data_IF_480908945524
#
_entry.id   IF_480908945524
#
_cell.length_a   1.000
_cell.length_b   1.000
_cell.length_c   1.000
_cell.angle_alpha   90.00
_cell.angle_beta   90.00
_cell.angle_gamma   90.00
#
_symmetry.space_group_name_H-M   'P 1'
#
loop_
_entity.id
_entity.type
_entity.pdbx_description
1 polymer ?
#
# COMPACT_ATOMS: atom_id res chain seq x y z
N UNK A 1 -1.02 -3.65 -22.39
CA UNK A 1 0.18 -4.92 -21.95
C UNK A 1 0.04 -5.17 -20.59
N UNK A 2 0.78 -6.05 -20.17
CA UNK A 2 0.47 -6.44 -19.14
C UNK A 2 0.36 -5.65 -17.79
N UNK A 3 -0.81 -5.30 -16.95
CA UNK A 3 -0.93 -4.47 -15.53
C UNK A 3 -2.41 -3.21 -16.30
N UNK A 4 -1.85 -3.33 -17.86
CA UNK A 4 -3.51 -2.86 -18.44
C UNK A 4 -4.64 -3.80 -18.00
N UNK A 5 -5.79 -2.72 -17.69
CA UNK A 5 -7.12 -2.70 -17.59
C UNK A 5 -8.77 -2.39 -18.50
N UNK A 6 -9.21 -3.81 -18.65
CA UNK A 6 -10.38 -3.53 -19.93
C UNK A 6 -11.40 -3.01 -18.80
N UNK A 7 -12.04 -1.57 -19.60
CA UNK A 7 -13.12 -1.34 -18.51
C UNK A 7 -14.12 -0.59 -19.27
N UNK A 8 -15.37 -0.06 -18.51
CA UNK A 8 -16.88 0.29 -19.39
C UNK A 8 -16.16 1.87 -19.71
N UNK A 9 -16.29 2.78 -20.46
CA UNK A 9 -16.48 4.33 -20.68
C UNK A 9 -16.87 4.77 -19.53
N UNK A 10 -17.59 4.47 -19.08
CA UNK A 10 -18.41 5.14 -18.08
C UNK A 10 -18.24 4.84 -16.68
N UNK A 11 -17.44 4.09 -16.47
CA UNK A 11 -16.78 3.22 -15.00
C UNK A 11 -15.08 2.86 -15.04
N UNK A 12 -14.75 3.87 -14.83
CA UNK A 12 -13.14 4.07 -15.04
C UNK A 12 -12.76 4.18 -13.78
N UNK A 13 -11.41 2.95 -13.45
CA UNK A 13 -10.39 3.28 -12.37
C UNK A 13 -9.66 4.57 -12.00
N UNK A 14 -9.63 4.96 -10.62
CA UNK A 14 -8.58 5.88 -10.67
C UNK A 14 -7.91 5.71 -11.23
N UNK A 15 -6.43 6.94 -11.86
CA UNK A 15 -5.18 6.80 -12.23
C UNK A 15 -4.19 7.98 -11.61
N UNK A 16 -3.26 7.19 -10.88
CA UNK A 16 -2.57 8.12 -9.54
C UNK A 16 -0.77 7.51 -9.64
N UNK A 17 -0.11 8.08 -9.38
CA UNK A 17 1.17 7.77 -8.57
C UNK A 17 0.79 7.67 -7.27
N UNK A 18 -0.11 8.59 -6.57
CA UNK A 18 0.23 8.94 -5.03
C UNK A 18 -1.39 8.41 -4.98
N UNK A 19 -0.65 7.15 -3.76
CA UNK A 19 -1.92 6.30 -3.35
C UNK A 19 -1.56 6.23 -2.06
N UNK A 20 -2.86 6.65 -0.96
CA UNK A 20 -3.19 6.71 -0.05
C UNK A 20 -4.17 5.20 0.83
N UNK A 21 -3.57 4.43 1.17
CA UNK A 21 -3.90 3.16 1.89
C UNK A 21 -3.69 2.80 3.27
N UNK A 22 -4.27 2.03 3.93
CA UNK A 22 -4.38 1.32 4.92
C UNK A 22 -3.18 -0.24 4.35
N UNK A 23 -2.17 -0.20 5.40
CA UNK A 23 -1.13 -0.93 5.58
C UNK A 23 -1.56 -2.37 6.73
N UNK A 24 -1.00 -3.82 6.71
CA UNK A 24 -0.68 -4.11 7.64
C UNK A 24 0.70 -4.96 7.57
N UNK A 25 1.26 -4.85 8.33
CA UNK A 25 2.72 -4.69 8.22
C UNK A 25 3.48 -6.36 8.84
N UNK A 26 4.05 -7.07 7.72
CA UNK A 26 4.53 -8.58 8.05
C UNK A 26 5.72 -9.00 8.64
N UNK A 27 6.62 -8.01 8.30
CA UNK A 27 8.16 -8.21 9.07
C UNK A 27 8.10 -7.58 10.24
N UNK A 28 8.88 -8.81 11.10
CA UNK A 28 9.46 -9.04 12.21
C UNK A 28 11.09 -8.29 12.11
N UNK A 29 11.61 -8.60 11.24
CA UNK A 29 12.97 -8.30 11.24
C UNK A 29 13.41 -6.56 10.43
N UNK A 30 12.40 -6.37 9.31
CA UNK A 30 12.75 -4.84 8.93
C UNK A 30 11.47 -3.96 8.98
N UNK A 31 11.75 -3.12 9.97
CA UNK A 31 10.44 -2.16 10.29
C UNK A 31 10.58 -1.25 8.62
N UNK A 32 9.44 -0.80 8.77
CA UNK A 32 9.16 0.01 7.85
C UNK A 32 9.84 1.48 7.97
N UNK A 33 10.72 1.75 6.84
CA UNK A 33 11.82 2.72 6.75
C UNK A 33 10.99 4.08 6.47
N UNK A 34 11.41 4.92 6.68
CA UNK A 34 10.97 6.46 6.68
C UNK A 34 11.61 6.45 5.33
N UNK A 35 10.78 6.80 3.90
CA UNK A 35 11.36 7.08 2.60
C UNK A 35 11.70 5.24 2.40
N UNK A 36 11.31 4.56 2.79
CA UNK A 36 11.69 3.06 2.27
C UNK A 36 11.10 2.56 0.73
N UNK A 37 11.73 2.04 0.16
CA UNK A 37 11.62 1.96 -1.26
C UNK A 37 11.00 0.24 -1.49
N UNK A 38 10.40 -0.02 -2.16
CA UNK A 38 9.65 -1.29 -1.99
C UNK A 38 8.76 -1.48 -3.26
N UNK A 39 8.78 -2.88 -3.96
CA UNK A 39 8.03 -3.66 -4.73
C UNK A 39 6.86 -3.31 -4.43
N UNK A 40 5.71 -2.48 -5.36
CA UNK A 40 4.47 -2.48 -5.11
C UNK A 40 3.68 -3.37 -6.10
N UNK A 41 3.60 -4.58 -5.99
CA UNK A 41 2.12 -5.26 -6.50
C UNK A 41 0.65 -5.09 -6.43
N UNK A 42 0.81 -4.80 -7.59
CA UNK A 42 -1.19 -4.33 -7.38
C UNK A 42 -1.54 -5.00 -8.94
N UNK A 43 -2.53 -6.36 -8.44
CA UNK A 43 -3.37 -7.07 -9.49
C UNK A 43 -1.97 -7.82 -10.40
N UNK A 44 -2.16 -7.33 -11.79
CA UNK A 44 -0.78 -8.27 -12.32
C UNK A 44 0.11 -6.73 -12.45
N UNK A 45 0.47 -5.56 -12.23
CA UNK A 45 1.10 -4.37 -12.51
C UNK A 45 2.08 -4.85 -11.01
N UNK A 46 3.60 -4.33 -11.62
CA UNK A 46 4.40 -4.48 -10.58
C UNK A 46 5.37 -3.04 -11.02
N UNK A 47 5.03 -2.36 -9.62
CA UNK A 47 6.32 -0.90 -10.13
C UNK A 47 6.93 -0.35 -8.45
N UNK A 48 8.01 0.26 -8.84
CA UNK A 48 8.59 0.52 -7.50
C UNK A 48 8.12 1.78 -6.98
N UNK A 49 7.71 1.47 -5.51
CA UNK A 49 6.42 2.34 -4.71
C UNK A 49 8.10 3.05 -3.55
N UNK A 50 7.72 4.14 -3.20
CA UNK A 50 8.19 4.62 -1.97
C UNK A 50 6.88 5.36 -0.49
N UNK A 51 7.14 4.88 0.37
CA UNK A 51 7.18 5.73 1.32
C UNK A 51 6.65 6.90 1.66
N UNK A 52 5.87 7.96 1.63
CA UNK A 52 5.96 9.58 1.36
C UNK A 52 6.22 9.75 2.70
N UNK A 53 5.20 9.25 3.71
CA UNK A 53 4.60 9.27 4.99
C UNK A 53 4.02 8.18 5.96
N UNK A 54 4.30 8.07 6.96
CA UNK A 54 3.41 7.54 7.88
C UNK A 54 2.35 8.36 8.35
N UNK A 55 1.02 8.27 8.23
CA UNK A 55 0.05 9.10 8.91
C UNK A 55 -0.32 8.85 10.11
N UNK A 56 -0.50 7.80 10.39
CA UNK A 56 -0.84 7.18 12.02
C UNK A 56 -0.97 5.50 11.87
N UNK A 57 -0.58 4.95 13.06
CA UNK A 57 -0.96 3.58 13.03
C UNK A 57 -2.18 3.32 14.19
N UNK A 58 -3.04 2.08 13.84
CA UNK A 58 -4.25 1.87 14.43
C UNK A 58 -4.12 1.09 16.15
N UNK A 59 -4.40 1.44 16.88
CA UNK A 59 -4.39 0.51 17.91
C UNK A 59 -5.47 -0.21 17.87
N UNK A 60 -5.07 -2.11 17.86
CA UNK A 60 -5.83 -3.08 17.28
C UNK A 60 -6.94 -3.03 17.86
N UNK A 61 -6.54 -2.76 19.76
CA UNK A 61 -6.98 -3.47 20.97
C UNK A 61 -8.20 -2.08 21.32
N UNK A 62 -8.14 -1.07 20.47
CA UNK A 62 -9.22 0.42 21.10
C UNK A 62 -9.63 0.83 19.61
N UNK A 63 -9.15 0.41 18.65
CA UNK A 63 -9.09 1.21 17.34
C UNK A 63 -8.76 2.23 17.44
N UNK A 64 -8.14 3.13 18.17
CA UNK A 64 -7.80 4.66 18.27
C UNK A 64 -6.38 4.73 17.24
N UNK A 65 -6.46 5.98 16.45
CA UNK A 65 -5.53 6.29 15.74
C UNK A 65 -4.20 6.70 17.02
N UNK A 66 -2.85 6.13 16.44
CA UNK A 66 -1.72 6.58 17.11
C UNK A 66 -0.93 7.20 16.49
N UNK A 67 -0.44 8.51 16.65
CA UNK A 67 0.20 9.80 15.32
C UNK A 67 1.28 9.78 16.16
N UNK A 68 1.77 9.51 17.65
CA UNK A 68 2.94 9.60 18.08
C UNK A 68 4.03 8.34 17.73
N UNK A 69 3.53 7.87 17.87
CA UNK A 69 4.50 6.20 17.33
C UNK A 69 3.87 6.13 15.52
N UNK A 70 4.78 5.84 15.15
CA UNK A 70 5.15 6.05 13.13
C UNK A 70 5.94 4.66 12.98
N UNK A 71 6.64 4.25 13.96
CA UNK A 71 7.61 3.26 13.69
C UNK A 71 6.34 1.92 13.59
N UNK A 72 6.02 1.05 12.38
CA UNK A 72 5.84 -0.54 12.33
C UNK A 72 6.89 -1.28 12.16
N UNK A 73 6.21 -1.92 13.94
CA UNK A 73 6.63 -3.84 13.72
C UNK A 73 6.17 -4.74 12.98
N UNK A 74 6.09 -5.64 13.34
CA UNK A 74 5.57 -7.14 13.17
C UNK A 74 3.71 -6.72 13.65
N UNK A 75 2.69 -6.96 12.84
CA UNK A 75 1.41 -7.02 12.57
C UNK A 75 0.54 -5.35 12.88
N UNK A 76 1.55 -4.23 13.42
CA UNK A 76 0.89 -3.07 13.17
C UNK A 76 0.08 -2.66 12.02
N UNK A 77 -1.12 -2.05 11.86
CA UNK A 77 -1.55 -1.42 11.13
C UNK A 77 -1.41 -0.34 11.05
N UNK A 78 -1.52 0.87 9.89
CA UNK A 78 -1.82 2.27 9.89
C UNK A 78 -2.11 2.41 8.31
N UNK A 79 -2.64 3.75 8.19
CA UNK A 79 -2.48 4.24 7.29
C UNK A 79 -0.67 5.35 6.90
N UNK A 80 -0.24 4.93 5.62
CA UNK A 80 0.53 5.51 4.78
C UNK A 80 0.09 6.71 3.61
N UNK A 81 1.32 7.26 2.86
CA UNK A 81 1.08 7.81 1.75
C UNK A 81 1.90 7.12 0.55
N UNK A 82 1.99 6.60 -0.32
CA UNK A 82 2.92 5.79 -1.22
C UNK A 82 3.11 6.85 -2.56
N UNK A 83 4.13 7.09 -3.21
CA UNK A 83 4.63 7.51 -4.54
C UNK A 83 5.24 6.35 -5.21
N UNK A 84 4.30 5.95 -5.90
CA UNK A 84 5.04 4.75 -7.33
C UNK A 84 5.59 5.51 -8.52
N UNK A 85 6.55 4.64 -8.97
CA UNK A 85 7.16 4.77 -10.05
C UNK A 85 6.45 4.95 -11.57
N UNK A 86 5.61 4.57 -11.71
CA UNK A 86 4.49 4.59 -12.68
C UNK A 86 2.85 4.89 -12.25
N UNK A 87 2.04 5.09 -12.60
CA UNK A 87 0.42 5.29 -12.41
C UNK A 87 0.08 3.87 -11.77
N UNK A 88 -0.71 3.96 -10.98
CA UNK A 88 -1.80 2.61 -11.05
C UNK A 88 -3.50 3.09 -11.48
N UNK A 89 -3.86 1.75 -12.09
CA UNK A 89 -5.11 2.13 -12.05
C UNK A 89 -5.52 1.64 -10.75
N UNK A 90 -6.79 2.13 -10.16
CA UNK A 90 -6.91 1.79 -8.63
C UNK A 90 -8.89 1.79 -8.23
N UNK A 91 -9.19 1.13 -7.42
CA UNK A 91 -10.21 1.56 -6.92
C UNK A 91 -9.78 1.79 -5.13
N UNK A 92 -10.57 2.34 -3.94
CA UNK A 92 -11.07 2.05 -2.92
C UNK A 92 -11.20 0.51 -2.98
N UNK A 93 -10.44 -0.05 -1.57
CA UNK A 93 -10.72 -1.36 -1.45
C UNK A 93 -12.32 -1.46 -0.98
N UNK A 94 -12.83 -0.95 -0.56
CA UNK A 94 -14.09 -0.99 -0.20
C UNK A 94 -15.23 -1.31 -1.18
N UNK A 95 -15.22 -0.41 -2.66
CA UNK A 95 -15.54 -0.57 -4.22
C UNK A 95 -15.63 -1.54 -3.95
N UNK A 96 -14.33 -1.78 -4.63
CA UNK A 96 -13.47 -3.14 -5.45
C UNK A 96 -12.14 -3.91 -4.40
N UNK A 97 -11.87 -5.08 -4.08
CA UNK A 97 -11.34 -5.57 -3.30
C UNK A 97 -10.27 -6.30 -3.86
N UNK A 98 -10.31 -6.39 -5.15
CA UNK A 98 -9.20 -6.76 -5.99
C UNK A 98 -8.43 -5.54 -6.64
N UNK A 99 -9.31 -4.58 -7.51
CA UNK A 99 -8.65 -3.40 -8.13
C UNK A 99 -8.28 -2.35 -6.58
N UNK A 100 -8.58 -2.35 -5.33
CA UNK A 100 -8.09 -1.92 -4.03
C UNK A 100 -7.05 -2.55 -3.68
N UNK A 101 -6.51 -3.50 -3.85
CA UNK A 101 -5.85 -4.42 -2.89
C UNK A 101 -4.43 -4.68 -3.37
N UNK A 102 -2.96 -4.52 -2.48
CA UNK A 102 -1.69 -4.66 -3.49
C UNK A 102 -1.05 -4.87 -2.22
N UNK A 103 -0.11 -5.62 -2.37
CA UNK A 103 0.48 -6.26 -1.99
C UNK A 103 2.47 -5.19 -1.60
N UNK A 104 3.21 -5.19 -0.68
CA UNK A 104 5.20 -4.94 -0.68
C UNK A 104 5.57 -5.76 -0.36
N UNK A 105 6.51 -5.81 -1.74
CA UNK A 105 7.89 -6.56 -1.18
C UNK A 105 9.36 -5.88 -1.13
N UNK A 106 10.09 -6.84 -0.32
CA UNK A 106 11.20 -5.84 -0.22
C UNK A 106 11.96 -5.95 -1.15
N UNK A 107 12.67 -5.35 -1.83
CA UNK A 107 13.76 -5.30 -2.88
C UNK A 107 14.62 -6.26 -3.01
N UNK A 108 15.63 -6.33 -1.55
CA UNK A 108 16.46 -7.04 -1.36
C UNK A 108 16.16 -8.30 -1.30
N UNK A 109 15.47 -8.72 -0.21
CA UNK A 109 14.98 -10.12 0.10
C UNK A 109 13.83 -10.87 -0.80
N UNK A 110 13.32 -9.79 -1.19
CA UNK A 110 11.75 -10.16 -2.29
C UNK A 110 10.94 -10.85 -1.45
N UNK A 111 11.21 -10.63 -0.11
CA UNK A 111 10.22 -11.30 1.05
C UNK A 111 8.76 -10.20 1.37
N UNK A 112 7.40 -10.60 1.28
CA UNK A 112 6.25 -10.22 0.95
C UNK A 112 6.10 -9.36 2.53
N UNK A 113 6.38 -7.60 2.53
CA UNK A 113 6.25 -7.49 4.31
C UNK A 113 5.35 -6.59 4.50
N UNK A 114 4.18 -6.41 3.62
CA UNK A 114 3.25 -5.58 4.18
C UNK A 114 2.07 -6.22 3.05
N UNK A 115 0.77 -6.53 3.43
CA UNK A 115 -0.70 -6.25 2.71
C UNK A 115 -1.07 -5.08 2.73
N UNK A 116 -1.59 -4.11 1.56
CA UNK A 116 -2.24 -3.01 1.46
C UNK A 116 -3.96 -2.58 0.95
N UNK A 117 -4.70 -2.03 1.64
CA UNK A 117 -6.01 -1.43 1.53
C UNK A 117 -6.19 -0.28 0.81
N UNK A 118 -6.33 0.41 -0.07
CA UNK A 118 -6.21 1.72 -1.13
C UNK A 118 -7.57 2.30 -0.63
N UNK A 119 -7.03 3.41 -0.20
CA UNK A 119 -8.46 4.00 0.70
C UNK A 119 -9.30 5.13 -0.41
#
# INVERSE_FOLDING_TARGET
SRGDMIVKPNNQPQKSQEIDAMICWFSEKSRLASRGKYILRHTTKEVKAMVQEVRYKVNINTLHKIEDDLEFGLNDIGRISLRTSAPLLYDSYRRNRITGSFILVDTHTNETVAAGMIV
#
